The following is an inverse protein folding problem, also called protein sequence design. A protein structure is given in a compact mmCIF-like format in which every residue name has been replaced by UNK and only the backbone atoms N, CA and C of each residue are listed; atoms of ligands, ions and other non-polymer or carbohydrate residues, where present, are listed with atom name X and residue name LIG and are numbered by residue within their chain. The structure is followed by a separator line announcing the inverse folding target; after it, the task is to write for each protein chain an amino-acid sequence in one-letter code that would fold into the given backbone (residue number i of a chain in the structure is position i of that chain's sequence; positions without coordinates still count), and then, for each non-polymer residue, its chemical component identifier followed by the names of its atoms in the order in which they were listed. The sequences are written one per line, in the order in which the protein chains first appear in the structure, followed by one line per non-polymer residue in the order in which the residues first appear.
data_IF_084655710303
#
_entry.id   IF_084655710303
#
_cell.length_a   1.000
_cell.length_b   1.000
_cell.length_c   1.000
_cell.angle_alpha   90.00
_cell.angle_beta   90.00
_cell.angle_gamma   90.00
#
_symmetry.space_group_name_H-M   'P 1'
#
loop_
_entity.id
_entity.type
_entity.pdbx_description
1 polymer ?
#
# COMPACT_ATOMS: atom_id res chain seq x y z
N UNK A 1 -5.20 -17.40 -15.01
CA UNK A 1 -4.27 -16.50 -15.90
C UNK A 1 -4.66 -15.70 -16.95
N UNK A 2 -4.05 -14.45 -17.03
CA UNK A 2 -4.30 -13.63 -18.01
C UNK A 2 -3.26 -13.16 -19.09
N UNK A 3 -2.39 -12.56 -18.74
CA UNK A 3 -1.34 -12.49 -19.18
C UNK A 3 -0.51 -13.06 -19.61
N UNK A 4 0.56 -13.92 -18.77
CA UNK A 4 1.69 -14.86 -18.67
C UNK A 4 0.88 -16.40 -19.11
N UNK A 5 -0.35 -15.86 -19.41
CA UNK A 5 -0.78 -17.27 -21.01
C UNK A 5 0.15 -17.32 -22.07
N UNK A 6 0.56 -16.45 -22.76
CA UNK A 6 1.68 -15.58 -24.17
C UNK A 6 2.50 -14.95 -23.40
N UNK A 7 2.68 -14.32 -22.30
CA UNK A 7 4.09 -13.22 -22.47
C UNK A 7 4.77 -13.59 -21.04
N UNK A 8 6.34 -14.34 -21.68
CA UNK A 8 7.25 -14.55 -20.66
C UNK A 8 7.63 -15.94 -20.16
N UNK A 9 6.49 -16.96 -21.19
CA UNK A 9 6.12 -18.66 -20.91
C UNK A 9 7.66 -19.47 -20.58
N UNK A 10 8.60 -18.94 -20.99
CA UNK A 10 9.42 -19.66 -20.96
C UNK A 10 10.91 -19.35 -20.03
N UNK A 11 10.15 -18.31 -19.27
CA UNK A 11 11.00 -17.97 -18.26
C UNK A 11 10.44 -18.89 -16.44
N UNK A 12 11.71 -18.96 -15.40
CA UNK A 12 11.22 -20.20 -14.70
C UNK A 12 10.40 -19.82 -13.80
N UNK A 13 9.96 -18.57 -13.20
CA UNK A 13 9.14 -17.70 -12.36
C UNK A 13 7.68 -17.94 -12.65
N UNK A 14 7.19 -17.65 -14.53
CA UNK A 14 6.11 -17.82 -14.57
C UNK A 14 6.05 -19.42 -14.57
N UNK A 15 6.68 -20.52 -15.22
CA UNK A 15 6.55 -21.79 -15.37
C UNK A 15 6.19 -22.10 -13.34
N UNK A 16 6.39 -21.58 -12.41
CA UNK A 16 6.20 -21.79 -11.52
C UNK A 16 4.37 -21.37 -10.91
N UNK A 17 4.14 -20.01 -11.31
CA UNK A 17 2.95 -19.82 -11.61
C UNK A 17 1.81 -20.42 -12.43
N UNK A 18 2.52 -20.69 -13.52
CA UNK A 18 1.08 -21.14 -14.17
C UNK A 18 0.81 -22.99 -13.85
N UNK A 19 1.98 -23.81 -13.53
CA UNK A 19 1.55 -24.50 -12.31
C UNK A 19 0.93 -24.66 -11.00
N UNK A 20 1.00 -23.34 -10.93
CA UNK A 20 0.18 -23.29 -9.31
C UNK A 20 -1.17 -23.02 -9.96
N UNK A 21 -1.11 -22.20 -10.74
CA UNK A 21 -2.69 -21.90 -11.68
C UNK A 21 -3.28 -23.43 -11.89
N UNK A 22 -2.26 -23.94 -12.60
CA UNK A 22 -3.44 -25.29 -13.18
C UNK A 22 -3.58 -26.48 -12.10
N UNK A 23 -2.97 -26.30 -10.86
CA UNK A 23 -3.13 -27.33 -9.90
C UNK A 23 -4.01 -26.73 -9.17
N UNK A 24 -4.27 -25.44 -9.23
CA UNK A 24 -5.36 -24.69 -8.54
C UNK A 24 -4.95 -24.77 -6.90
N UNK A 25 -3.90 -23.96 -6.85
CA UNK A 25 -3.46 -23.52 -5.40
C UNK A 25 -2.62 -21.96 -5.65
N UNK A 26 -2.93 -21.53 -4.45
CA UNK A 26 -2.50 -20.11 -4.47
C UNK A 26 -0.94 -19.95 -4.24
N UNK A 27 -0.21 -19.08 -4.99
CA UNK A 27 1.28 -19.21 -4.77
C UNK A 27 1.55 -18.15 -3.45
N UNK A 28 2.28 -18.83 -2.65
CA UNK A 28 2.73 -18.24 -0.54
C UNK A 28 3.17 -17.16 -0.98
N UNK A 29 2.86 -16.06 -1.40
CA UNK A 29 3.48 -14.65 -1.14
C UNK A 29 3.55 -14.61 0.42
N UNK A 30 5.21 -13.60 0.36
CA UNK A 30 5.15 -12.94 1.70
C UNK A 30 4.81 -11.63 1.78
N UNK A 31 4.21 -11.14 2.50
CA UNK A 31 3.59 -10.46 3.19
C UNK A 31 4.38 -9.23 3.63
N UNK A 32 5.30 -8.23 3.05
CA UNK A 32 6.02 -6.90 2.64
C UNK A 32 5.67 -6.58 4.01
N UNK A 33 4.54 -5.80 3.62
CA UNK A 33 3.73 -4.55 5.15
C UNK A 33 2.47 -4.99 5.55
N UNK A 34 3.44 -5.64 6.76
CA UNK A 34 2.11 -6.53 7.69
C UNK A 34 2.07 -5.26 9.20
N UNK A 35 0.82 -4.86 9.29
CA UNK A 35 0.59 -3.87 10.76
C UNK A 35 0.00 -4.88 11.53
N UNK A 36 0.65 -4.88 12.88
CA UNK A 36 -0.23 -5.71 13.99
C UNK A 36 -1.54 -5.93 13.81
N UNK A 37 -2.08 -7.29 14.03
CA UNK A 37 -3.38 -7.67 13.83
C UNK A 37 -4.87 -6.69 14.91
N UNK A 38 -4.05 -6.21 16.01
CA UNK A 38 -5.29 -4.81 16.84
C UNK A 38 -5.26 -3.16 16.05
N UNK A 39 -4.55 -3.60 14.80
CA UNK A 39 -4.37 -2.26 13.73
C UNK A 39 -5.53 -2.45 12.72
N UNK A 40 -6.28 -1.51 12.62
CA UNK A 40 -7.91 -1.66 11.54
C UNK A 40 -6.88 -0.57 10.70
N UNK A 41 -6.59 -1.32 8.97
CA UNK A 41 -6.03 -0.25 8.35
C UNK A 41 -7.05 -0.55 7.08
N UNK A 42 -7.72 0.82 6.54
CA UNK A 42 -8.36 0.62 4.90
C UNK A 42 -8.01 1.29 3.85
N UNK A 43 -7.70 1.35 2.79
CA UNK A 43 -7.03 1.84 1.05
C UNK A 43 -7.74 2.89 0.93
N UNK A 44 -9.15 2.64 0.94
CA UNK A 44 -10.59 3.57 0.41
C UNK A 44 -10.22 5.08 0.76
N UNK A 45 -10.31 5.33 1.77
CA UNK A 45 -10.17 6.84 2.71
C UNK A 45 -8.85 7.48 2.25
N UNK A 46 -7.67 6.88 2.23
CA UNK A 46 -6.37 7.10 1.85
C UNK A 46 -6.08 7.42 0.19
N UNK A 47 -6.91 6.69 -0.59
CA UNK A 47 -6.72 6.70 -1.86
C UNK A 47 -8.21 7.72 -2.36
N UNK A 48 -9.34 7.88 -1.87
CA UNK A 48 -9.75 8.67 -1.85
C UNK A 48 -9.67 10.22 -1.18
N UNK A 49 -9.11 9.91 -0.60
CA UNK A 49 -8.31 11.09 -0.24
C UNK A 49 -7.26 12.11 -0.85
N UNK A 50 -6.83 11.19 -2.05
CA UNK A 50 -5.63 11.86 -2.88
C UNK A 50 -3.97 11.28 -2.22
N UNK A 51 -4.02 10.30 -1.54
CA UNK A 51 -2.92 10.13 -0.91
C UNK A 51 -2.34 9.09 -2.14
N UNK A 52 -1.17 9.71 -2.51
CA UNK A 52 -0.33 8.48 -3.43
C UNK A 52 0.55 7.46 -2.98
N UNK A 53 -0.07 6.21 -3.49
CA UNK A 53 0.88 4.93 -3.06
C UNK A 53 2.41 5.14 -2.51
N UNK A 54 2.96 5.73 -3.19
CA UNK A 54 4.48 6.34 -3.02
C UNK A 54 4.95 6.79 -1.93
N UNK A 55 4.25 7.50 -0.93
CA UNK A 55 4.01 7.90 0.17
C UNK A 55 3.94 7.02 1.64
N UNK A 56 3.37 6.10 1.07
CA UNK A 56 3.18 4.61 1.97
C UNK A 56 4.30 3.70 1.54
N UNK A 57 4.41 3.11 0.30
CA UNK A 57 5.45 1.86 -0.60
C UNK A 57 6.51 2.65 -0.97
N UNK A 58 6.91 3.72 -0.93
CA UNK A 58 8.24 3.89 -1.50
C UNK A 58 7.84 4.37 -3.04
N UNK A 59 9.44 4.58 -3.88
CA UNK A 59 8.69 4.76 -5.72
C UNK A 59 8.60 3.75 -6.07
N UNK A 60 7.67 2.54 -5.52
CA UNK A 60 7.06 0.81 -6.03
C UNK A 60 7.24 0.79 -7.47
N UNK A 61 7.56 1.41 -7.85
CA UNK A 61 8.02 1.54 -10.01
C UNK A 61 9.16 1.27 -9.83
N UNK A 62 9.99 1.36 -9.26
CA UNK A 62 11.40 1.23 -9.18
C UNK A 62 11.81 0.54 -8.58
N UNK A 63 11.47 -0.03 -7.57
CA UNK A 63 12.20 -1.35 -7.00
C UNK A 63 11.90 -2.61 -7.48
N UNK A 64 12.61 -2.82 -7.96
CA UNK A 64 12.91 -4.33 -8.30
C UNK A 64 12.37 -5.41 -7.79
N UNK A 65 12.68 -5.26 -6.65
CA UNK A 65 11.86 -6.69 -5.25
C UNK A 65 11.63 -5.49 -4.12
N UNK A 66 9.78 -5.72 -3.76
CA UNK A 66 9.40 -5.23 -3.01
C UNK A 66 10.04 -5.25 -1.45
N UNK A 67 9.95 -3.99 -0.78
CA UNK A 67 10.87 -3.61 0.59
C UNK A 67 9.83 -2.87 1.19
N UNK A 68 9.81 -2.59 2.47
CA UNK A 68 9.37 -1.81 3.14
C UNK A 68 10.21 -0.44 3.29
N UNK A 69 9.59 0.22 2.78
CA UNK A 69 10.48 1.69 2.80
C UNK A 69 10.00 2.56 4.53
N UNK A 70 8.84 2.49 4.35
CA UNK A 70 8.32 3.64 5.33
C UNK A 70 7.79 2.54 6.87
N UNK A 71 8.33 3.46 7.40
CA UNK A 71 8.32 2.64 9.04
C UNK A 71 6.73 1.50 9.47
N UNK A 72 5.66 2.80 8.93
CA UNK A 72 3.97 2.77 8.94
C UNK A 72 4.16 1.98 10.64
N UNK A 73 4.87 2.82 11.62
CA UNK A 73 4.50 2.70 12.77
C UNK A 73 3.17 3.84 13.13
N UNK A 74 2.55 3.75 14.64
CA UNK A 74 1.32 4.45 14.75
C UNK A 74 1.96 5.75 15.40
N UNK A 75 3.28 5.56 15.16
CA UNK A 75 4.01 7.80 15.40
C UNK A 75 3.86 8.44 14.05
N UNK A 76 4.68 7.35 12.72
CA UNK A 76 3.96 7.71 11.53
C UNK A 76 3.08 7.52 11.24
N UNK A 77 1.74 6.98 11.12
CA UNK A 77 0.78 7.53 10.88
C UNK A 77 -0.16 8.96 11.05
N UNK A 78 0.17 8.87 13.03
CA UNK A 78 -0.54 9.65 13.78
C UNK A 78 -0.07 10.97 13.10
N UNK A 79 1.45 11.11 12.83
CA UNK A 79 2.04 12.29 12.52
C UNK A 79 1.70 12.83 11.22
N UNK A 80 1.10 11.74 10.33
CA UNK A 80 0.38 12.21 8.67
C UNK A 80 -0.52 13.07 8.98
N UNK A 81 -1.42 11.87 10.12
CA UNK A 81 -2.83 12.67 10.11
C UNK A 81 -3.18 13.94 10.74
N UNK A 82 -2.29 13.93 11.71
CA UNK A 82 -2.18 15.74 12.03
C UNK A 82 -1.20 16.71 11.41
N UNK A 83 -0.08 16.56 10.67
CA UNK A 83 0.24 17.22 9.78
C UNK A 83 0.33 16.90 8.59
N UNK A 84 -0.65 16.73 7.19
CA UNK A 84 -0.95 16.57 6.25
C UNK A 84 -0.15 17.17 5.41
N UNK A 85 0.16 18.49 5.71
CA UNK A 85 1.21 19.06 4.20
C UNK A 85 2.89 17.66 4.68
N UNK A 86 3.07 17.02 5.31
CA UNK A 86 3.90 15.97 5.17
C UNK A 86 3.15 15.01 4.17
N UNK A 87 2.35 15.30 3.60
CA UNK A 87 1.30 14.16 3.01
C UNK A 87 2.07 15.13 0.88
N UNK A 88 2.25 16.22 1.18
CA UNK A 88 3.04 16.83 0.03
C UNK A 88 4.28 16.81 -0.72
N UNK A 89 4.90 16.28 0.34
CA UNK A 89 6.33 15.97 -0.14
C UNK A 89 6.69 14.80 -1.25
N UNK A 90 5.70 13.87 -1.47
CA UNK A 90 5.64 12.55 -2.44
C UNK A 90 4.48 13.01 -3.52
N UNK A 91 3.91 14.31 -3.98
CA UNK A 91 2.95 14.06 -4.89
C UNK A 91 1.83 14.10 -4.74
N UNK A 92 0.97 14.78 -3.78
CA UNK A 92 -0.38 15.23 -3.78
C UNK A 92 -1.10 15.74 -5.20
N UNK A 93 -2.30 15.25 -5.33
CA UNK A 93 -3.25 15.83 -6.47
C UNK A 93 -3.66 16.86 -5.94
N UNK A 94 -3.05 18.17 -6.63
CA UNK A 94 -3.54 19.42 -6.03
C UNK A 94 -4.76 20.09 -5.92
N UNK A 95 -5.52 19.03 -7.01
CA UNK A 95 -7.46 19.78 -6.90
C UNK A 95 -7.92 19.29 -5.98
N UNK A 96 -7.22 18.88 -4.75
CA UNK A 96 -7.86 18.97 -3.60
C UNK A 96 -7.49 19.63 -2.69
N UNK A 97 -8.40 20.04 -1.85
CA UNK A 97 -7.95 21.03 -0.76
C UNK A 97 -7.45 20.46 0.48
N UNK A 98 -6.37 20.49 1.21
CA UNK A 98 -5.46 19.52 2.08
C UNK A 98 -6.35 20.00 3.08
N UNK A 99 -7.12 20.44 3.59
CA UNK A 99 -7.52 21.02 4.62
C UNK A 99 -9.27 20.31 5.03
N UNK A 100 -9.67 20.06 4.06
CA UNK A 100 -11.22 19.39 3.80
C UNK A 100 -10.89 18.13 4.11
N UNK A 101 -10.01 17.17 3.42
CA UNK A 101 -9.53 15.91 3.53
C UNK A 101 -8.49 15.63 5.01
N UNK A 102 -8.76 16.43 6.12
CA UNK A 102 -7.46 16.10 7.03
C UNK A 102 -8.28 16.56 8.49
N UNK A 103 -9.64 17.15 8.71
CA UNK A 103 -10.23 17.05 9.08
C UNK A 103 -10.61 16.04 9.67
N UNK A 104 -11.46 15.28 8.65
CA UNK A 104 -11.64 13.64 8.63
C UNK A 104 -10.60 12.81 8.75
N UNK A 105 -9.40 12.97 9.44
CA UNK A 105 -8.19 12.15 9.16
C UNK A 105 -8.38 11.67 10.93
N UNK A 106 -8.69 10.23 11.41
CA UNK A 106 -8.90 10.22 12.86
C UNK A 106 -7.61 9.77 13.82
N UNK A 107 -7.56 10.62 14.85
CA UNK A 107 -5.90 10.49 15.78
C UNK A 107 -6.47 9.99 17.00
N UNK A 108 -7.78 9.54 16.82
CA UNK A 108 -7.88 8.72 18.30
C UNK A 108 -7.79 7.44 18.34
N UNK A 109 -7.21 7.12 19.43
CA UNK A 109 -6.71 5.33 19.71
C UNK A 109 -7.74 4.16 19.26
N UNK A 110 -8.84 4.01 19.48
CA UNK A 110 -10.23 3.77 19.51
C UNK A 110 -10.94 3.40 18.16
N UNK A 111 -10.12 4.59 16.92
CA UNK A 111 -10.40 4.51 15.51
C UNK A 111 -9.63 3.30 14.58
N UNK A 112 -8.55 3.56 15.52
CA UNK A 112 -7.17 2.76 14.92
C UNK A 112 -7.10 1.14 15.26
N UNK A 113 -7.16 1.04 16.76
CA UNK A 113 -7.35 -0.25 17.15
C UNK A 113 -8.88 -0.93 17.80
N UNK A 114 -8.99 -2.05 17.53
CA UNK A 114 -10.79 -2.22 18.65
C UNK A 114 -10.14 -3.12 19.34
#
# INVERSE_FOLDING_TARGET
MNCHRNVGVDRPAIQKLSKAYEKGYSIPWLKVHLLPDFVMFNHQPHVEAGVRCQKCHGPIEEMKEVHQQEDLSMGWCVQCHRNPEAARDLGWDKKKDIKEVTQQAPTSCGTCHY
#
